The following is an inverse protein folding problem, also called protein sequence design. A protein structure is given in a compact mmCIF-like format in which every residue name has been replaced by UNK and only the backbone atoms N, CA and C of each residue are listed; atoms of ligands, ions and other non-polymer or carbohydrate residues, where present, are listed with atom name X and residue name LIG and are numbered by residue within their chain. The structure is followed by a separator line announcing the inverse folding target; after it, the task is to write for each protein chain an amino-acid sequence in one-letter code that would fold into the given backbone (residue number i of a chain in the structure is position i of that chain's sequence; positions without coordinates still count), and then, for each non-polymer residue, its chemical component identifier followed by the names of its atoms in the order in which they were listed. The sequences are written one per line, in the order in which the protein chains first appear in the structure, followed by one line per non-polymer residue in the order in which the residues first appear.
data_IF_048363544505
#
_entry.id   IF_048363544505
#
_cell.length_a   1.000
_cell.length_b   1.000
_cell.length_c   1.000
_cell.angle_alpha   90.00
_cell.angle_beta   90.00
_cell.angle_gamma   90.00
#
_symmetry.space_group_name_H-M   'P 1'
#
loop_
_entity.id
_entity.type
_entity.pdbx_description
1 polymer ?
#
# COMPACT_ATOMS: atom_id res chain seq x y z
N UNK A 1 13.64 -9.35 1.23
CA UNK A 1 12.46 -10.06 1.32
C UNK A 1 11.20 -8.79 1.19
N UNK A 2 10.21 -8.73 0.37
CA UNK A 2 8.98 -8.13 0.27
C UNK A 2 8.17 -8.38 2.13
N UNK A 3 7.80 -7.17 2.22
CA UNK A 3 7.14 -7.48 2.90
C UNK A 3 5.53 -6.36 2.48
N UNK A 4 4.42 -6.51 2.08
CA UNK A 4 3.58 -5.80 1.37
C UNK A 4 2.33 -4.94 2.21
N UNK A 5 2.35 -3.98 2.01
CA UNK A 5 1.06 -3.29 2.80
C UNK A 5 0.42 -3.02 1.67
N UNK A 6 -0.94 -3.47 1.16
CA UNK A 6 -1.73 -3.52 0.18
C UNK A 6 -2.83 -3.29 0.90
N UNK A 7 -3.98 -2.46 0.07
CA UNK A 7 -5.05 -2.10 0.37
C UNK A 7 -5.89 -1.47 -0.77
N UNK A 8 -7.06 -1.19 -1.36
CA UNK A 8 -7.67 -0.89 -1.53
C UNK A 8 -8.12 0.66 -1.48
N UNK A 9 -7.32 1.78 -2.89
CA UNK A 9 -7.56 2.60 -2.70
C UNK A 9 -8.54 3.16 -2.00
N UNK A 10 -7.86 4.39 -0.82
CA UNK A 10 -8.40 5.62 0.15
C UNK A 10 -9.15 4.68 1.60
N UNK A 11 -7.99 2.86 1.52
CA UNK A 11 -8.27 2.40 2.88
C UNK A 11 -6.98 2.96 3.77
N UNK A 12 -6.91 3.64 3.40
CA UNK A 12 -5.53 4.01 4.98
C UNK A 12 -4.37 3.82 4.74
N UNK A 13 -3.84 3.40 3.99
CA UNK A 13 -2.63 3.16 3.37
C UNK A 13 -1.22 3.86 3.63
N UNK A 14 -1.46 5.48 3.69
CA UNK A 14 -0.97 6.35 3.97
C UNK A 14 -0.39 6.17 5.29
N UNK A 15 -1.76 6.41 6.40
CA UNK A 15 -1.55 6.32 8.06
C UNK A 15 -0.30 5.08 8.31
N UNK A 16 -0.62 4.14 7.53
CA UNK A 16 0.13 2.82 8.02
C UNK A 16 1.62 3.11 7.25
N UNK A 17 1.63 3.71 5.96
CA UNK A 17 3.41 4.39 5.81
C UNK A 17 3.90 5.10 6.71
N UNK A 18 3.23 6.21 6.86
CA UNK A 18 3.34 6.93 7.99
C UNK A 18 3.99 6.27 8.92
N UNK A 19 3.12 5.78 9.99
CA UNK A 19 3.48 5.09 11.19
C UNK A 19 5.15 4.07 10.77
N UNK A 20 5.08 3.53 9.81
CA UNK A 20 5.91 2.63 9.73
C UNK A 20 7.36 3.38 9.09
N UNK A 21 7.00 4.23 8.78
CA UNK A 21 8.50 5.06 8.28
C UNK A 21 8.80 6.03 9.63
N UNK A 22 8.28 6.42 10.40
CA UNK A 22 8.62 6.88 11.55
C UNK A 22 9.07 6.38 12.87
N UNK A 23 8.59 5.05 12.73
CA UNK A 23 8.56 4.10 13.47
C UNK A 23 9.75 3.06 13.70
N UNK A 24 10.03 2.48 11.94
CA UNK A 24 10.84 1.52 11.70
C UNK A 24 12.69 2.67 11.46
N UNK A 25 12.29 3.77 10.61
CA UNK A 25 13.58 4.24 9.77
C UNK A 25 13.77 5.61 10.56
N UNK A 26 12.18 6.06 11.35
CA UNK A 26 13.19 7.89 11.77
C UNK A 26 12.56 7.43 13.64
N UNK A 27 12.77 6.38 14.18
CA UNK A 27 12.51 6.10 15.52
C UNK A 27 11.94 7.22 16.31
N UNK A 28 10.97 7.97 15.80
CA UNK A 28 9.60 8.31 16.37
C UNK A 28 10.30 9.60 16.26
N UNK A 29 11.10 10.14 15.43
CA UNK A 29 11.47 12.03 15.33
C UNK A 29 10.41 12.67 14.26
N UNK A 30 10.42 13.87 14.37
CA UNK A 30 9.38 14.49 13.97
C UNK A 30 9.04 13.98 12.01
N UNK A 31 8.07 13.61 11.71
CA UNK A 31 7.09 13.18 10.38
C UNK A 31 7.37 14.10 9.49
N UNK A 32 7.95 14.01 8.35
CA UNK A 32 7.72 14.20 7.17
C UNK A 32 7.12 13.42 6.03
N UNK A 33 6.16 14.44 4.75
CA UNK A 33 5.93 13.04 3.64
C UNK A 33 7.02 12.54 2.80
N UNK A 34 8.01 13.30 3.00
CA UNK A 34 9.26 12.57 2.27
C UNK A 34 9.98 11.74 3.17
N UNK A 35 9.34 11.26 4.32
CA UNK A 35 9.87 9.86 4.71
C UNK A 35 8.56 8.90 4.20
N UNK A 36 7.73 8.93 3.79
CA UNK A 36 6.69 8.02 2.91
C UNK A 36 8.02 7.93 1.52
N UNK A 37 8.85 8.12 0.98
CA UNK A 37 10.03 7.56 0.43
C UNK A 37 10.53 6.24 0.55
N UNK A 38 10.65 6.18 1.91
CA UNK A 38 11.38 4.68 2.73
C UNK A 38 10.31 3.73 1.85
N UNK A 39 9.23 4.18 2.04
CA UNK A 39 8.13 2.53 1.89
C UNK A 39 7.35 3.29 0.36
N UNK A 40 8.02 2.80 -0.43
CA UNK A 40 7.98 3.09 -2.42
C UNK A 40 6.62 2.16 -2.46
N UNK A 41 5.79 2.62 -3.48
CA UNK A 41 4.68 1.99 -4.46
C UNK A 41 5.63 0.76 -5.03
N UNK A 42 4.65 -0.22 -5.81
CA UNK A 42 5.25 -0.92 -6.64
C UNK A 42 3.61 -1.30 -6.91
N UNK A 43 4.04 -1.23 -8.50
CA UNK A 43 4.32 -0.63 -9.30
C UNK A 43 4.52 0.53 -9.36
N UNK A 44 5.46 1.49 -9.40
CA UNK A 44 6.18 2.86 -9.38
C UNK A 44 6.46 3.28 -10.58
N UNK A 45 6.44 4.99 -11.04
CA UNK A 45 6.51 4.99 -12.21
C UNK A 45 7.76 4.91 -13.20
N UNK A 46 8.97 4.54 -11.78
CA UNK A 46 10.11 4.35 -12.52
C UNK A 46 10.38 2.78 -12.96
N UNK A 47 9.80 1.48 -12.48
CA UNK A 47 9.40 0.82 -13.37
C UNK A 47 8.46 0.57 -14.32
N UNK A 48 7.29 1.61 -14.74
CA UNK A 48 6.42 1.52 -15.82
C UNK A 48 7.20 2.94 -16.62
N UNK A 49 8.23 3.57 -16.53
CA UNK A 49 8.75 4.30 -17.31
C UNK A 49 9.92 4.07 -18.04
N UNK A 50 10.70 2.85 -17.15
CA UNK A 50 11.54 1.70 -18.01
C UNK A 50 10.97 1.00 -18.87
N UNK A 51 10.12 0.30 -18.53
CA UNK A 51 9.22 -0.95 -19.48
C UNK A 51 9.08 -0.03 -20.65
N UNK A 52 8.58 1.23 -20.52
CA UNK A 52 7.98 2.17 -21.62
C UNK A 52 9.14 2.24 -22.44
N UNK A 53 9.85 2.61 -21.68
CA UNK A 53 11.58 3.50 -22.42
C UNK A 53 12.44 2.63 -23.39
N UNK A 54 12.23 1.14 -22.56
CA UNK A 54 13.30 0.47 -23.34
C UNK A 54 12.51 -0.85 -23.82
N UNK A 55 10.70 -1.00 -23.78
CA UNK A 55 10.68 -2.18 -24.44
C UNK A 55 9.64 -1.55 -25.28
N UNK A 56 8.91 -0.66 -24.89
CA UNK A 56 7.43 -0.25 -25.79
C UNK A 56 6.41 -0.97 -24.98
N UNK A 57 6.36 -1.01 -23.67
CA UNK A 57 5.60 -1.70 -22.77
C UNK A 57 4.15 -0.59 -22.32
N UNK A 58 3.23 -0.61 -22.77
CA UNK A 58 1.86 0.31 -22.37
C UNK A 58 0.74 -0.23 -21.18
N UNK A 59 0.86 -1.74 -21.86
CA UNK A 59 -0.28 -2.06 -20.97
C UNK A 59 -0.05 -3.22 -20.01
N UNK A 60 -1.21 -3.73 -18.86
CA UNK A 60 -0.83 -3.93 -17.36
C UNK A 60 -0.19 -5.41 -18.10
N UNK A 61 -0.99 -6.35 -18.60
CA UNK A 61 -1.05 -7.59 -19.10
C UNK A 61 0.87 -7.67 -19.47
N UNK A 62 1.19 -7.18 -20.15
CA UNK A 62 2.97 -7.18 -20.79
C UNK A 62 3.84 -6.73 -19.47
N UNK A 63 3.14 -5.65 -18.53
CA UNK A 63 4.19 -5.76 -17.49
C UNK A 63 3.38 -6.60 -16.40
N UNK A 64 3.16 -7.47 -16.35
CA UNK A 64 3.18 -8.03 -15.72
C UNK A 64 4.35 -9.23 -15.64
N UNK A 65 4.91 -10.12 -17.02
CA UNK A 65 5.88 -10.48 -17.25
C UNK A 65 7.28 -9.67 -16.68
N UNK A 66 7.27 -8.74 -16.29
CA UNK A 66 8.14 -8.12 -15.64
C UNK A 66 8.35 -8.03 -13.85
N UNK A 67 6.92 -8.00 -13.36
CA UNK A 67 7.29 -8.39 -11.53
C UNK A 67 8.21 -9.08 -11.32
N UNK A 68 8.63 -10.06 -11.39
CA UNK A 68 9.16 -10.77 -10.63
C UNK A 68 10.67 -10.27 -10.89
N UNK A 69 11.09 -10.00 -12.03
CA UNK A 69 12.43 -9.55 -12.07
C UNK A 69 12.56 -8.06 -11.41
N UNK A 70 11.81 -7.49 -11.40
CA UNK A 70 11.62 -5.62 -10.74
C UNK A 70 11.55 -6.25 -9.01
N UNK A 71 11.17 -7.36 -8.61
CA UNK A 71 10.96 -7.53 -7.55
C UNK A 71 12.20 -7.65 -7.25
N UNK A 72 13.00 -8.78 -7.70
CA UNK A 72 13.97 -9.60 -7.22
C UNK A 72 15.43 -8.31 -7.27
N UNK A 73 15.24 -7.62 -8.23
CA UNK A 73 15.83 -6.34 -8.18
C UNK A 73 15.57 -5.28 -6.83
N UNK A 74 14.32 -5.13 -6.17
CA UNK A 74 14.44 -4.13 -5.53
C UNK A 74 14.98 -4.75 -4.26
N UNK A 75 14.94 -6.05 -3.91
CA UNK A 75 15.56 -7.09 -2.40
C UNK A 75 16.91 -7.37 -2.98
N UNK A 76 17.41 -7.35 -3.92
CA UNK A 76 18.74 -7.37 -4.13
C UNK A 76 19.80 -7.39 -3.06
N UNK A 77 19.90 -6.17 -2.60
CA UNK A 77 20.54 -5.94 -1.54
C UNK A 77 20.27 -5.50 -0.34
N UNK A 78 18.92 -6.04 0.12
CA UNK A 78 18.20 -5.38 1.47
C UNK A 78 17.53 -6.90 1.96
N UNK A 79 17.46 -7.11 3.32
CA UNK A 79 17.44 -7.99 4.13
C UNK A 79 15.83 -8.55 4.19
N UNK A 80 15.18 -6.97 3.94
CA UNK A 80 13.86 -7.02 4.22
C UNK A 80 13.43 -5.38 3.13
N UNK A 81 12.54 -5.45 2.55
CA UNK A 81 11.71 -4.11 1.73
C UNK A 81 9.93 -3.67 2.27
N UNK A 82 9.52 -3.13 2.53
CA UNK A 82 8.24 -2.62 2.90
C UNK A 82 8.00 -2.26 1.13
N UNK A 83 6.50 -2.66 0.53
CA UNK A 83 6.23 -2.05 -0.51
C UNK A 83 4.60 -1.71 -0.12
N UNK A 84 3.91 -0.79 -0.71
CA UNK A 84 3.00 -0.16 -0.87
C UNK A 84 2.73 -0.82 -2.32
N UNK A 85 1.08 -0.90 -2.29
CA UNK A 85 0.47 -1.44 -3.67
C UNK A 85 -1.01 -1.41 -3.25
N UNK A 86 -1.52 -0.52 -4.51
CA UNK A 86 -3.11 -1.10 -4.59
C UNK A 86 -3.46 -2.08 -5.76
N UNK A 87 -2.98 -2.67 -6.28
CA UNK A 87 -2.74 -4.14 -7.02
C UNK A 87 -3.29 -4.76 -6.06
N UNK A 88 -4.79 -5.67 -6.91
CA UNK A 88 -4.64 -6.82 -6.34
C UNK A 88 -3.58 -8.18 -6.45
N UNK A 89 -3.80 -9.01 -5.93
CA UNK A 89 -2.96 -10.28 -5.87
C UNK A 89 -3.24 -11.34 -6.90
N UNK A 90 -2.79 -11.14 -7.72
CA UNK A 90 -3.42 -11.78 -9.22
C UNK A 90 -2.28 -12.49 -9.76
N UNK A 91 -2.83 -13.52 -10.48
CA UNK A 91 -1.80 -13.80 -11.60
C UNK A 91 -2.37 -13.92 -12.93
N UNK A 92 -1.77 -13.25 -13.98
CA UNK A 92 -1.78 -13.15 -15.27
C UNK A 92 -0.47 -14.16 -16.25
N UNK A 93 -1.61 -14.99 -17.08
CA UNK A 93 -0.86 -15.89 -17.15
C UNK A 93 -0.15 -17.04 -16.29
N UNK A 94 1.53 -16.67 -16.28
CA UNK A 94 2.08 -17.78 -15.46
C UNK A 94 2.64 -16.30 -14.49
N UNK A 95 2.25 -15.27 -14.76
CA UNK A 95 3.32 -14.00 -14.02
C UNK A 95 2.40 -13.91 -12.84
N UNK A 96 3.27 -14.13 -11.20
CA UNK A 96 2.16 -13.61 -10.11
C UNK A 96 2.66 -12.39 -9.92
N UNK A 97 1.76 -11.22 -9.34
CA UNK A 97 1.77 -10.17 -8.74
C UNK A 97 2.75 -10.33 -7.56
N UNK A 98 1.99 -11.18 -6.17
CA UNK A 98 3.20 -11.62 -5.54
C UNK A 98 3.85 -12.17 -5.40
N UNK A 99 5.30 -12.43 -6.09
CA UNK A 99 5.93 -13.94 -5.78
C UNK A 99 6.01 -14.33 -4.23
N UNK A 100 5.51 -15.55 -4.12
CA UNK A 100 5.70 -16.58 -2.77
C UNK A 100 7.06 -16.07 -2.17
N UNK A 101 8.02 -16.03 -3.40
CA UNK A 101 9.51 -16.59 -2.91
C UNK A 101 10.26 -15.21 -2.68
N UNK A 102 9.57 -14.26 -2.93
CA UNK A 102 10.45 -12.68 -2.84
C UNK A 102 9.75 -12.05 -1.06
N UNK A 103 9.05 -12.71 -0.96
CA UNK A 103 7.83 -12.49 0.00
C UNK A 103 7.73 -12.56 1.31
N UNK A 104 7.47 -12.10 2.61
CA UNK A 104 7.02 -13.16 3.77
C UNK A 104 6.15 -12.67 4.59
N UNK A 105 5.82 -11.59 4.53
CA UNK A 105 4.48 -10.88 5.11
C UNK A 105 3.78 -10.05 4.03
N UNK A 106 2.35 -9.90 4.70
CA UNK A 106 1.58 -9.36 4.64
C UNK A 106 0.52 -8.13 5.08
N UNK A 107 0.85 -6.78 5.20
CA UNK A 107 -0.16 -6.03 5.76
C UNK A 107 -1.30 -5.71 5.36
N UNK A 108 -2.41 -5.77 5.59
CA UNK A 108 -3.67 -5.33 4.27
C UNK A 108 -4.48 -4.79 5.04
N UNK A 109 -4.91 -3.55 4.64
CA UNK A 109 -5.68 -2.79 4.98
C UNK A 109 -7.32 -2.56 4.37
N UNK A 110 -8.16 -2.74 5.49
CA UNK A 110 -9.83 -2.77 5.04
C UNK A 110 -10.52 -2.04 5.79
N UNK A 111 -11.14 -0.87 4.46
CA UNK A 111 -11.73 0.07 4.60
C UNK A 111 -13.48 -0.23 4.64
N UNK A 112 -14.67 -0.18 5.42
CA UNK A 112 -16.22 -0.19 4.86
C UNK A 112 -16.37 0.49 3.59
N UNK A 113 -16.46 -0.44 2.64
CA UNK A 113 -16.61 0.04 1.43
C UNK A 113 -17.57 1.22 1.15
N UNK A 114 -18.50 1.59 1.96
CA UNK A 114 -19.87 2.53 2.03
C UNK A 114 -18.71 4.07 2.30
N UNK A 115 -17.67 4.11 3.28
CA UNK A 115 -16.72 4.99 3.70
C UNK A 115 -15.68 5.18 2.57
N UNK A 116 -15.46 3.90 1.49
CA UNK A 116 -14.32 4.06 0.62
C UNK A 116 -14.84 5.08 -0.75
N UNK A 117 -16.53 4.59 -1.06
CA UNK A 117 -16.82 4.86 -2.17
C UNK A 117 -17.30 6.69 -1.77
N UNK A 118 -17.88 7.11 -0.24
CA UNK A 118 -17.29 9.11 -0.27
C UNK A 118 -15.92 9.27 -0.30
N UNK A 119 -14.55 8.64 0.16
CA UNK A 119 -13.49 8.66 0.21
C UNK A 119 -12.67 9.20 -1.68
N UNK A 120 -12.86 7.55 -1.69
CA UNK A 120 -12.83 7.62 -3.07
C UNK A 120 -13.83 8.74 -4.55
N UNK A 121 -14.90 8.80 -4.41
CA UNK A 121 -15.33 9.97 -4.78
C UNK A 121 -15.08 11.31 -4.89
N UNK A 122 -14.52 11.77 -4.10
CA UNK A 122 -13.56 13.33 -3.79
C UNK A 122 -12.12 13.20 -4.64
N UNK A 123 -11.60 12.07 -3.99
CA UNK A 123 -10.42 11.69 -4.80
C UNK A 123 -10.32 11.61 -7.07
N UNK A 124 -11.35 11.19 -7.12
CA UNK A 124 -11.74 10.91 -8.82
C UNK A 124 -12.84 12.23 -8.99
N UNK A 125 -13.24 12.52 -8.23
CA UNK A 125 -13.66 14.35 -8.87
C UNK A 125 -15.34 13.94 -9.31
N UNK A 126 -15.78 12.95 -8.49
CA UNK A 126 -17.12 11.96 -9.30
C UNK A 126 -18.00 12.21 -8.14
N UNK A 127 -19.48 11.84 -9.02
CA UNK A 127 -20.02 11.34 -7.66
C UNK A 127 -20.44 10.08 -7.14
N UNK A 128 -21.34 10.01 -5.98
CA UNK A 128 -21.35 8.86 -5.34
C UNK A 128 -21.29 7.19 -5.50
N UNK A 129 -22.22 7.69 -6.90
CA UNK A 129 -23.18 6.93 -7.39
C UNK A 129 -22.25 5.91 -8.66
N UNK A 130 -21.47 6.96 -9.41
CA UNK A 130 -20.59 6.53 -10.18
C UNK A 130 -19.60 5.68 -9.94
N UNK A 131 -18.73 6.27 -8.69
CA UNK A 131 -17.85 5.70 -7.86
C UNK A 131 -18.10 4.36 -7.55
N UNK A 132 -19.35 4.31 -6.85
CA UNK A 132 -19.91 2.96 -6.62
C UNK A 132 -19.55 2.00 -7.57
N UNK A 133 -20.09 2.26 -8.81
CA UNK A 133 -20.27 1.75 -10.28
C UNK A 133 -19.17 1.37 -10.73
N UNK A 134 -17.79 2.30 -10.29
CA UNK A 134 -16.15 2.06 -10.65
C UNK A 134 -15.70 0.74 -10.03
N UNK A 135 -16.12 1.11 -8.50
CA UNK A 135 -15.67 0.13 -7.59
C UNK A 135 -16.45 -1.52 -7.49
N UNK A 136 -17.24 -1.49 -8.22
CA UNK A 136 -18.06 -2.88 -9.05
C UNK A 136 -16.77 -3.66 -10.62
N UNK A 137 -16.29 -2.78 -10.53
CA UNK A 137 -15.27 -3.52 -12.15
C UNK A 137 -14.49 -3.81 -11.75
N UNK A 138 -14.09 -5.37 -11.78
CA UNK A 138 -13.48 -6.32 -12.22
C UNK A 138 -12.10 -6.08 -13.30
N UNK A 139 -12.12 -5.32 -13.87
CA UNK A 139 -11.57 -4.48 -15.15
C UNK A 139 -10.71 -3.29 -14.85
N UNK A 140 -10.63 -2.51 -13.55
CA UNK A 140 -10.66 -1.19 -13.10
C UNK A 140 -8.79 -1.42 -12.72
N UNK A 141 -8.48 -0.21 -13.80
CA UNK A 141 -7.18 0.24 -13.70
C UNK A 141 -6.71 1.28 -13.27
N UNK A 142 -5.95 1.63 -12.29
CA UNK A 142 -5.41 2.80 -12.34
C UNK A 142 -4.39 3.19 -13.14
N UNK A 143 -4.19 4.39 -13.71
CA UNK A 143 -3.47 4.83 -14.73
C UNK A 143 -2.49 5.37 -14.33
N UNK A 144 -1.19 6.23 -14.89
CA UNK A 144 -0.66 7.09 -14.94
C UNK A 144 -0.94 8.93 -15.69
N UNK A 145 -0.20 9.38 -15.00
CA UNK A 145 -0.65 11.01 -15.54
C UNK A 145 -0.50 10.81 -17.45
N UNK A 146 0.02 9.78 -17.44
CA UNK A 146 0.40 9.90 -19.03
C UNK A 146 -0.77 8.50 -19.45
N UNK A 147 -1.23 8.49 -19.19
CA UNK A 147 -2.40 7.35 -19.69
C UNK A 147 -2.40 5.95 -19.78
N UNK A 148 -0.67 5.36 -19.31
CA UNK A 148 -0.64 4.19 -19.03
C UNK A 148 -0.63 3.38 -17.79
N UNK A 149 -1.28 2.20 -18.38
CA UNK A 149 -1.95 1.27 -17.30
C UNK A 149 -0.73 1.12 -16.07
N UNK A 150 -0.90 1.52 -14.95
CA UNK A 150 -0.21 1.18 -13.38
C UNK A 150 -0.34 -0.21 -12.87
N UNK A 151 -1.63 -0.37 -12.51
CA UNK A 151 -2.47 -0.71 -11.48
C UNK A 151 -3.80 -1.76 -11.39
N UNK A 152 -3.74 -2.85 -11.78
CA UNK A 152 -4.99 -3.62 -11.46
C UNK A 152 -5.88 -3.81 -10.18
N UNK A 153 -6.43 -2.49 -9.73
CA UNK A 153 -6.99 -2.32 -8.84
C UNK A 153 -8.35 -3.76 -8.31
N UNK A 154 -8.72 -4.11 -9.33
CA UNK A 154 -9.86 -4.67 -9.69
C UNK A 154 -11.81 -4.32 -8.60
N UNK A 155 -12.72 -4.73 -8.78
CA UNK A 155 -13.71 -4.62 -7.69
C UNK A 155 -13.33 -4.35 -6.61
N UNK A 156 -13.53 -3.93 -5.17
CA UNK A 156 -13.22 -3.85 -4.09
C UNK A 156 -13.12 -5.57 -3.57
N UNK A 157 -14.69 -6.23 -3.93
CA UNK A 157 -14.49 -7.54 -3.70
C UNK A 157 -13.40 -8.56 -3.98
N UNK A 158 -13.36 -8.36 -4.89
CA UNK A 158 -12.29 -9.06 -5.51
C UNK A 158 -11.08 -8.80 -5.33
N UNK A 159 -10.62 -7.46 -5.08
CA UNK A 159 -9.50 -6.80 -4.70
C UNK A 159 -9.04 -7.58 -2.91
N UNK A 160 -10.24 -7.53 -1.98
CA UNK A 160 -10.23 -8.09 -1.02
C UNK A 160 -9.97 -9.72 -0.86
N UNK A 161 -10.82 -10.16 -1.85
CA UNK A 161 -10.70 -11.64 -1.54
C UNK A 161 -8.73 -11.91 -2.26
N UNK A 162 -8.44 -11.22 -3.12
CA UNK A 162 -7.19 -11.72 -3.79
C UNK A 162 -6.28 -11.64 -2.95
N UNK A 163 -6.26 -10.92 -1.56
CA UNK A 163 -5.40 -10.66 -0.56
C UNK A 163 -5.88 -11.39 0.47
N UNK A 164 -7.00 -11.76 0.80
CA UNK A 164 -7.47 -12.64 2.28
C UNK A 164 -6.69 -13.98 2.10
N UNK A 165 -6.73 -14.71 0.89
CA UNK A 165 -6.32 -15.97 0.54
C UNK A 165 -4.77 -16.27 0.11
N UNK A 166 -3.90 -14.99 0.27
CA UNK A 166 -2.75 -14.91 0.23
C UNK A 166 -1.97 -15.76 1.09
N UNK A 167 -1.14 -16.98 0.89
CA UNK A 167 -0.37 -17.63 1.53
C UNK A 167 0.49 -17.65 2.48
N UNK A 168 1.16 -15.97 3.28
CA UNK A 168 1.98 -15.97 4.08
C UNK A 168 1.62 -15.70 5.14
N UNK A 169 2.90 -15.38 6.19
CA UNK A 169 2.02 -14.47 7.22
C UNK A 169 1.79 -13.37 7.11
N UNK A 170 0.09 -12.64 7.65
CA UNK A 170 -0.71 -11.56 7.54
C UNK A 170 -1.45 -10.76 8.50
N UNK A 171 -0.98 -10.12 8.42
CA UNK A 171 -1.99 -8.91 9.65
C UNK A 171 -2.99 -8.45 8.92
N UNK A 172 -4.15 -8.49 9.39
CA UNK A 172 -5.36 -7.49 8.84
C UNK A 172 -5.55 -7.00 9.93
N UNK A 173 -5.59 -4.97 8.94
CA UNK A 173 -6.22 -3.96 9.77
C UNK A 173 -7.56 -3.46 9.12
N UNK A 174 -8.43 -3.38 10.38
CA UNK A 174 -9.37 -1.89 10.24
C UNK A 174 -9.38 -1.07 10.05
N UNK A 175 -9.58 -0.45 8.82
CA UNK A 175 -9.16 1.26 9.28
C UNK A 175 -9.69 2.15 10.33
N UNK A 176 -11.17 1.41 10.66
CA UNK A 176 -12.07 2.02 11.66
C UNK A 176 -11.10 1.55 13.23
N UNK A 177 -10.49 0.38 13.42
CA UNK A 177 -9.46 -0.13 14.15
C UNK A 177 -8.60 1.09 14.43
N UNK A 178 -7.96 1.90 13.51
CA UNK A 178 -7.06 2.58 13.96
C UNK A 178 -7.54 3.81 14.01
N UNK A 179 -8.55 4.28 14.15
CA UNK A 179 -9.20 5.35 14.32
C UNK A 179 -10.01 4.99 15.93
N UNK A 180 -10.47 4.41 16.51
CA UNK A 180 -10.93 4.26 17.35
C UNK A 180 -10.17 3.18 18.69
N UNK A 181 -9.26 2.66 17.96
CA UNK A 181 -7.95 1.95 19.10
C UNK A 181 -7.00 2.32 18.59
N UNK A 182 -6.42 3.17 17.98
CA UNK A 182 -4.91 3.48 17.84
C UNK A 182 -3.56 2.63 18.29
N UNK A 183 -3.80 2.41 19.66
CA UNK A 183 -2.89 2.07 20.42
C UNK A 183 -2.25 0.97 20.43
N UNK A 184 -3.30 0.37 20.56
CA UNK A 184 -3.52 -1.47 20.27
C UNK A 184 -3.75 -2.11 18.73
N UNK A 185 -4.14 -1.12 18.02
CA UNK A 185 -3.66 -1.46 16.52
C UNK A 185 -2.76 -1.43 15.53
N UNK A 186 -2.04 -0.06 16.62
CA UNK A 186 -0.60 -0.28 16.22
C UNK A 186 0.71 -1.30 17.15
N UNK A 187 0.66 -1.74 18.01
CA UNK A 187 0.83 -2.23 18.55
C UNK A 187 0.83 -3.88 18.11
N UNK A 188 -0.37 -4.08 18.03
CA UNK A 188 -0.39 -5.18 16.91
C UNK A 188 -0.12 -5.88 15.63
N UNK A 189 0.20 -4.60 15.33
CA UNK A 189 1.14 -4.17 14.12
C UNK A 189 2.29 -4.79 14.30
N UNK A 190 3.06 -3.83 15.13
CA UNK A 190 4.62 -3.65 15.93
C UNK A 190 4.76 -5.63 16.43
N UNK A 191 3.65 -6.45 16.76
CA UNK A 191 4.03 -7.69 17.20
C UNK A 191 3.83 -8.45 16.14
N UNK A 192 3.12 -8.45 15.12
CA UNK A 192 3.07 -9.20 13.68
C UNK A 192 4.53 -9.11 12.97
N UNK A 193 5.11 -7.82 12.98
CA UNK A 193 6.34 -7.35 12.35
C UNK A 193 7.75 -8.19 13.40
N UNK A 194 7.61 -7.67 14.71
CA UNK A 194 8.58 -8.62 15.55
C UNK A 194 8.48 -9.86 14.97
N UNK A 195 7.28 -10.72 14.79
CA UNK A 195 7.50 -11.68 14.10
C UNK A 195 8.07 -12.53 13.61
N UNK A 196 8.12 -11.77 12.40
CA UNK A 196 8.41 -11.74 10.65
C UNK A 196 9.91 -11.31 10.95
N UNK A 197 10.37 -10.20 11.24
CA UNK A 197 11.64 -9.61 10.80
C UNK A 197 12.12 -9.08 12.26
N UNK A 198 11.79 -10.01 13.40
CA UNK A 198 12.05 -9.20 14.85
C UNK A 198 12.70 -7.79 15.20
N UNK A 199 11.38 -7.24 14.93
CA UNK A 199 11.58 -5.54 15.03
C UNK A 199 11.00 -5.19 16.46
N UNK A 200 12.24 -4.53 16.97
CA UNK A 200 11.95 -4.17 18.90
C UNK A 200 10.56 -3.85 18.86
N UNK A 201 9.69 -4.19 20.09
CA UNK A 201 8.44 -3.83 20.60
C UNK A 201 8.88 -2.52 21.68
N UNK A 202 8.44 -1.47 21.34
CA UNK A 202 8.86 -0.34 22.32
C UNK A 202 7.60 0.47 22.53
N UNK A 203 6.98 0.01 23.45
CA UNK A 203 5.29 1.13 23.66
C UNK A 203 5.18 2.12 23.66
N UNK A 204 6.67 3.12 23.93
CA UNK A 204 6.84 4.50 24.12
C UNK A 204 6.84 4.85 22.72
N UNK A 205 8.11 4.50 22.24
CA UNK A 205 8.08 4.66 21.13
C UNK A 205 7.11 4.37 20.04
N UNK A 206 5.85 3.48 20.36
CA UNK A 206 4.95 3.83 19.48
C UNK A 206 3.82 4.79 19.75
N UNK A 207 3.53 4.88 21.30
CA UNK A 207 2.82 6.02 21.53
C UNK A 207 3.65 7.12 20.99
N UNK A 208 4.56 8.01 20.80
CA UNK A 208 5.02 8.64 20.21
C UNK A 208 5.20 9.20 18.96
N UNK A 209 5.32 7.57 18.14
CA UNK A 209 4.83 8.19 16.62
C UNK A 209 3.37 7.92 16.47
N UNK A 210 2.51 7.59 17.01
CA UNK A 210 1.49 7.60 17.11
C UNK A 210 0.82 9.23 16.88
N UNK A 211 1.24 9.63 17.77
CA UNK A 211 1.10 10.98 18.27
C UNK A 211 1.78 11.79 17.00
N UNK A 212 2.92 11.62 16.14
CA UNK A 212 3.46 12.63 15.53
C UNK A 212 2.78 12.17 14.04
N UNK A 213 2.11 10.96 13.89
CA UNK A 213 1.23 11.20 12.89
C UNK A 213 -0.14 10.70 12.79
N UNK A 214 -0.72 11.05 13.90
CA UNK A 214 -2.27 11.44 13.79
C UNK A 214 -2.83 11.91 12.80
N UNK A 215 -3.82 11.72 12.64
CA UNK A 215 -4.75 11.85 11.57
C UNK A 215 -4.76 13.49 11.30
N UNK A 216 -5.20 14.14 12.07
CA UNK A 216 -5.06 15.76 12.32
C UNK A 216 -3.73 16.62 11.75
N UNK A 217 -2.42 15.69 12.11
CA UNK A 217 -1.04 16.23 11.84
C UNK A 217 -1.03 16.10 10.29
N UNK A 218 -1.21 14.68 9.63
CA UNK A 218 -1.29 14.48 8.45
C UNK A 218 -2.39 15.03 7.51
N UNK A 219 -3.52 15.41 8.20
CA UNK A 219 -4.26 16.19 7.07
C UNK A 219 -3.73 17.95 7.31
N UNK A 220 -3.08 18.19 7.99
CA UNK A 220 -2.54 19.71 8.08
C UNK A 220 -1.41 19.64 7.21
N UNK A 221 -0.43 18.29 7.11
CA UNK A 221 0.67 18.76 6.22
C UNK A 221 0.06 18.59 4.89
N UNK A 222 -0.82 17.32 4.39
CA UNK A 222 -1.29 17.80 3.05
C UNK A 222 -1.83 19.07 2.77
N UNK A 223 -2.76 19.87 3.79
CA UNK A 223 -3.32 20.92 3.09
C UNK A 223 -2.15 22.12 3.50
N UNK A 224 -0.80 21.69 3.90
CA UNK A 224 0.15 22.82 3.83
C UNK A 224 0.88 22.26 2.79
N UNK A 225 1.69 21.73 2.30
CA UNK A 225 2.30 20.81 1.13
C UNK A 225 2.10 20.16 0.27
N UNK A 226 0.68 20.35 0.20
CA UNK A 226 0.31 19.83 -1.07
C UNK A 226 0.51 17.46 -0.60
N UNK A 227 0.01 16.86 -1.48
CA UNK A 227 0.40 15.42 -1.27
C UNK A 227 0.02 14.58 -3.00
N UNK A 228 1.45 14.43 -3.11
CA UNK A 228 1.31 13.98 -5.12
C UNK A 228 2.04 12.35 -4.38
N UNK A 229 1.12 11.20 -4.45
CA UNK A 229 1.70 9.89 -4.74
C UNK A 229 1.96 9.34 -5.92
#
# INVERSE_FOLDING_TARGET
MIIWIASYPKSGNTWIRSFLSSYIYNQGKKFDFDDLLKIRAFPSDREINFLKKKFGIYKFTDMAKHWEMFQKDIIKNQKYVFLKTHNAAIKIDNNVFANLNNCIGLIYIIRDPRDVVLSYSSHLNLNPEKTFEIMQRDDLIEKTNDNNDRTLITSWINHYNSWKHFPKEKILIKYEDLIDSPNETFLKLIKFLNKIINTKIDNKLIEKTINNVSFDKLQKLENQSGFSE
#
